data_IF_430628206667
#
_entry.id   IF_430628206667
#
_cell.length_a   1.000
_cell.length_b   1.000
_cell.length_c   1.000
_cell.angle_alpha   90.00
_cell.angle_beta   90.00
_cell.angle_gamma   90.00
#
_symmetry.space_group_name_H-M   'P 1'
#
loop_
_entity.id
_entity.type
_entity.pdbx_description
1 polymer ?
#
# COMPACT_ATOMS: atom_id res chain seq x y z
N UNK A 1 -27.97 -5.80 33.42
CA UNK A 1 -26.28 -5.27 33.77
C UNK A 1 -25.31 -6.61 34.35
N UNK A 2 -24.79 -6.74 34.16
CA UNK A 2 -23.36 -6.47 33.78
C UNK A 2 -22.85 -5.91 32.01
N UNK A 3 -22.53 -4.65 31.75
CA UNK A 3 -21.80 -4.68 30.70
C UNK A 3 -20.46 -5.06 31.29
N UNK A 4 -19.89 -6.47 30.50
CA UNK A 4 -18.67 -6.73 30.63
C UNK A 4 -17.99 -6.18 29.57
N UNK A 5 -17.23 -4.88 29.96
CA UNK A 5 -16.35 -4.44 28.91
C UNK A 5 -15.55 -5.63 28.69
N UNK A 6 -15.62 -5.97 27.17
CA UNK A 6 -14.59 -7.22 26.33
C UNK A 6 -13.27 -6.24 27.04
N UNK A 7 -12.23 -7.06 27.76
CA UNK A 7 -11.16 -7.12 28.31
C UNK A 7 -9.75 -6.41 27.22
N UNK A 8 -9.63 -4.84 27.23
CA UNK A 8 -8.46 -4.46 26.35
C UNK A 8 -7.54 -4.75 26.01
N UNK A 9 -7.19 -6.08 26.62
CA UNK A 9 -5.75 -6.39 26.80
C UNK A 9 -4.67 -6.96 25.88
N UNK A 10 -4.96 -7.04 24.52
CA UNK A 10 -4.79 -7.97 23.73
C UNK A 10 -4.52 -6.86 22.31
N UNK A 11 -4.82 -5.65 22.26
CA UNK A 11 -4.48 -4.67 20.86
C UNK A 11 -3.03 -4.09 20.77
N UNK A 12 -2.51 -3.95 21.34
CA UNK A 12 -1.06 -3.49 21.58
C UNK A 12 0.13 -4.89 21.72
N UNK A 13 0.81 -4.58 20.31
CA UNK A 13 1.99 -5.83 20.81
C UNK A 13 3.29 -5.00 20.29
N UNK A 14 4.51 -4.95 20.80
CA UNK A 14 5.56 -4.35 20.36
C UNK A 14 5.93 -5.82 19.81
N UNK A 15 6.66 -4.98 18.62
CA UNK A 15 7.20 -6.08 17.69
C UNK A 15 8.83 -5.49 17.52
N UNK A 16 10.05 -6.15 17.68
CA UNK A 16 11.08 -5.79 18.04
C UNK A 16 11.49 -6.89 16.13
N UNK A 17 11.88 -5.38 15.15
CA UNK A 17 12.52 -6.27 13.91
C UNK A 17 14.02 -6.09 13.80
N UNK A 18 14.53 -7.54 13.22
CA UNK A 18 15.85 -7.33 13.02
C UNK A 18 16.19 -6.17 11.30
N UNK A 19 17.62 -5.61 11.98
CA UNK A 19 18.18 -4.78 10.97
C UNK A 19 17.94 -4.91 9.23
N UNK A 20 17.86 -6.11 8.92
CA UNK A 20 17.21 -6.50 7.82
C UNK A 20 16.02 -6.24 7.25
N UNK A 21 15.07 -6.13 8.05
CA UNK A 21 13.56 -6.01 8.06
C UNK A 21 13.76 -4.41 7.48
N UNK A 22 14.45 -3.83 8.54
CA UNK A 22 14.51 -1.87 8.24
C UNK A 22 14.95 -1.85 7.08
N UNK A 23 16.08 -2.75 6.33
CA UNK A 23 16.80 -2.54 5.10
C UNK A 23 15.31 -2.71 3.87
N UNK A 24 14.78 -4.02 4.02
CA UNK A 24 13.76 -3.98 3.57
C UNK A 24 12.89 -2.78 3.34
N UNK A 25 12.29 -2.22 4.61
CA UNK A 25 11.23 -0.86 4.70
C UNK A 25 11.67 0.09 3.49
N UNK A 26 13.25 1.03 4.04
CA UNK A 26 13.71 1.45 3.26
C UNK A 26 13.75 1.30 1.62
N UNK A 27 14.47 0.25 1.12
CA UNK A 27 14.26 -0.12 0.09
C UNK A 27 12.41 -0.25 -0.92
N UNK A 28 11.77 -0.55 0.00
CA UNK A 28 10.41 -0.24 -0.34
C UNK A 28 9.64 0.89 -0.82
N UNK A 29 9.97 2.04 0.25
CA UNK A 29 10.02 3.22 0.48
C UNK A 29 10.34 3.96 -0.45
N UNK A 30 11.80 3.74 -0.44
CA UNK A 30 12.47 4.41 -2.14
C UNK A 30 11.67 4.60 -3.31
N UNK A 31 11.59 2.92 -3.62
CA UNK A 31 10.63 2.31 -4.70
C UNK A 31 9.46 3.16 -4.99
N UNK A 32 8.86 3.15 -3.47
CA UNK A 32 7.19 3.77 -3.59
C UNK A 32 7.60 4.87 -3.85
N UNK A 33 8.54 6.18 -3.30
CA UNK A 33 8.49 7.33 -4.02
C UNK A 33 8.36 7.85 -5.01
N UNK A 34 9.73 6.77 -5.79
CA UNK A 34 9.57 6.97 -7.28
C UNK A 34 8.72 6.70 -8.38
N UNK A 35 7.48 5.72 -8.00
CA UNK A 35 6.64 5.71 -8.23
C UNK A 35 5.37 6.71 -8.09
N UNK A 36 5.58 7.32 -6.63
CA UNK A 36 4.66 8.54 -6.40
C UNK A 36 4.88 9.62 -6.81
N UNK A 37 6.14 9.83 -7.49
CA UNK A 37 6.56 11.07 -7.81
C UNK A 37 5.94 11.13 -9.15
N UNK A 38 6.08 10.35 -10.04
CA UNK A 38 5.59 10.05 -11.54
C UNK A 38 4.17 9.76 -11.43
N UNK A 39 3.29 10.04 -9.88
CA UNK A 39 1.83 9.41 -9.90
C UNK A 39 1.72 11.04 -9.38
N UNK A 40 2.40 12.11 -9.02
CA UNK A 40 2.07 12.94 -8.07
C UNK A 40 1.01 13.76 -8.58
N UNK A 41 0.39 14.15 -10.03
CA UNK A 41 -0.81 14.93 -10.04
C UNK A 41 -2.33 14.24 -9.57
N UNK A 42 -2.02 13.13 -9.51
CA UNK A 42 -3.15 12.11 -9.18
C UNK A 42 -3.29 11.84 -7.29
N UNK A 43 -2.59 12.64 -6.59
CA UNK A 43 -2.61 12.60 -5.25
C UNK A 43 -1.98 11.24 -4.62
N UNK A 44 -1.26 10.37 -5.02
CA UNK A 44 -0.99 9.16 -4.57
C UNK A 44 -0.70 8.88 -3.40
N UNK A 45 -1.49 7.83 -2.31
CA UNK A 45 -0.93 7.82 -1.16
C UNK A 45 -0.29 6.11 -0.64
N UNK A 46 0.54 5.70 -0.25
CA UNK A 46 0.94 4.90 0.25
C UNK A 46 0.23 4.66 1.28
N UNK A 47 -0.28 2.92 0.82
CA UNK A 47 -1.12 2.18 2.03
C UNK A 47 -0.22 0.63 1.90
N UNK A 48 -1.06 -0.17 3.11
CA UNK A 48 -0.67 -1.71 3.50
C UNK A 48 0.67 -1.41 4.34
N UNK A 49 0.97 -2.96 4.06
CA UNK A 49 2.46 -2.74 4.99
C UNK A 49 3.84 -2.09 4.87
N UNK A 50 3.80 -1.34 3.55
CA UNK A 50 4.73 -0.44 3.51
C UNK A 50 4.72 0.70 4.23
N UNK A 51 3.29 1.49 3.91
CA UNK A 51 2.81 2.35 4.58
C UNK A 51 3.30 2.52 6.31
N UNK A 52 2.53 1.46 6.89
CA UNK A 52 3.02 0.75 8.34
C UNK A 52 3.75 0.87 9.04
N UNK A 53 4.90 0.55 7.83
CA UNK A 53 6.51 -0.64 8.08
C UNK A 53 6.48 -1.67 8.55
N UNK A 54 5.88 -2.63 8.29
CA UNK A 54 5.68 -3.84 8.40
C UNK A 54 5.78 -4.35 7.17
N UNK A 55 6.96 -4.77 6.79
CA UNK A 55 7.03 -5.79 5.48
C UNK A 55 8.10 -6.76 5.75
N UNK A 56 7.92 -7.52 4.47
CA UNK A 56 8.62 -8.71 4.05
C UNK A 56 9.20 -8.26 3.13
N UNK A 57 10.53 -9.72 2.57
CA UNK A 57 11.02 -9.21 1.33
C UNK A 57 10.03 -9.75 -0.16
N UNK A 58 8.69 -9.96 0.64
CA UNK A 58 7.65 -10.08 -0.57
C UNK A 58 6.82 -9.43 -0.52
N UNK A 59 6.78 -8.17 0.43
CA UNK A 59 5.97 -7.46 0.28
C UNK A 59 5.85 -6.45 -0.74
N UNK A 60 4.34 -6.82 -0.94
CA UNK A 60 3.87 -5.19 -2.30
C UNK A 60 3.77 -4.09 -1.94
N UNK A 61 3.96 -3.24 -3.21
CA UNK A 61 4.04 -1.36 -2.88
C UNK A 61 2.50 -1.42 -3.08
N UNK A 62 1.17 -1.12 -2.33
CA UNK A 62 0.26 -0.77 -2.50
C UNK A 62 0.24 1.19 -2.46
N UNK A 63 -0.32 1.68 -3.93
CA UNK A 63 -0.79 2.87 -3.85
C UNK A 63 -2.23 3.59 -3.81
N UNK A 64 -2.51 4.11 -3.26
CA UNK A 64 -3.74 4.58 -3.50
C UNK A 64 -4.16 5.85 -4.12
N UNK A 65 -4.94 5.75 -4.64
CA UNK A 65 -5.60 7.54 -5.73
C UNK A 65 -6.90 7.63 -5.14
N UNK A 66 -7.31 9.13 -4.50
CA UNK A 66 -8.45 8.61 -3.66
C UNK A 66 -9.53 9.30 -4.30
N UNK A 67 -9.26 9.75 -5.73
CA UNK A 67 -10.35 9.97 -6.84
C UNK A 67 -10.11 9.28 -8.20
N UNK A 68 -11.48 9.16 -8.67
CA UNK A 68 -11.65 8.40 -9.85
C UNK A 68 -10.63 8.47 -10.89
N UNK A 69 -9.79 8.20 -11.44
CA UNK A 69 -8.88 8.37 -12.83
C UNK A 69 -9.28 7.45 -13.67
N UNK A 70 -9.31 7.48 -14.91
CA UNK A 70 -8.93 6.88 -16.12
C UNK A 70 -7.77 6.07 -15.90
N UNK A 71 -7.97 5.31 -15.97
CA UNK A 71 -6.68 4.01 -15.81
C UNK A 71 -5.64 3.95 -16.72
N UNK A 72 -5.50 4.48 -17.72
CA UNK A 72 -4.52 4.83 -19.29
C UNK A 72 -4.12 5.92 -18.75
N UNK A 73 -3.92 7.36 -17.62
CA UNK A 73 -4.10 8.58 -17.19
C UNK A 73 -2.57 7.84 -16.52
N UNK A 74 -2.90 6.74 -15.57
CA UNK A 74 -1.91 6.00 -14.85
C UNK A 74 -0.27 5.45 -15.53
N UNK A 75 -1.35 4.36 -16.52
CA UNK A 75 -0.05 4.25 -17.60
C UNK A 75 0.71 4.94 -18.24
N UNK A 76 0.14 6.07 -19.07
CA UNK A 76 0.77 7.20 -19.01
C UNK A 76 2.17 7.29 -18.42
N UNK A 77 1.52 7.74 -16.87
CA UNK A 77 2.39 8.09 -16.27
C UNK A 77 3.51 7.57 -15.55
N UNK A 78 3.60 6.34 -16.06
CA UNK A 78 4.10 5.47 -15.29
C UNK A 78 5.08 4.30 -16.40
N UNK A 79 4.58 5.36 -17.33
CA UNK A 79 5.21 4.63 -18.74
C UNK A 79 7.17 4.25 -18.87
N UNK A 80 7.56 3.41 -18.96
CA UNK A 80 8.87 2.92 -18.94
C UNK A 80 9.74 2.53 -17.45
N UNK A 81 8.45 2.13 -16.91
CA UNK A 81 8.62 1.56 -15.64
C UNK A 81 7.42 0.06 -15.08
N UNK A 82 6.73 0.29 -15.58
CA UNK A 82 5.84 -1.08 -15.94
C UNK A 82 6.05 -1.82 -17.10
N UNK A 83 6.17 -3.25 -16.57
CA UNK A 83 6.69 -4.18 -17.85
C UNK A 83 5.59 -5.06 -17.96
N UNK A 84 4.40 -5.24 -16.79
CA UNK A 84 3.46 -5.97 -17.37
C UNK A 84 2.69 -5.36 -16.60
N UNK A 85 1.30 -5.08 -17.12
CA UNK A 85 -0.25 -4.60 -16.86
C UNK A 85 -1.29 -5.92 -16.41
N UNK A 86 -2.14 -5.27 -15.19
CA UNK A 86 -3.37 -6.27 -14.93
C UNK A 86 -4.17 -5.31 -14.02
N UNK A 87 -5.44 -5.15 -14.68
CA UNK A 87 -6.79 -4.71 -14.34
C UNK A 87 -7.58 -5.87 -13.62
N UNK A 88 -7.73 -5.24 -12.42
CA UNK A 88 -8.87 -5.96 -11.55
C UNK A 88 -9.61 -5.07 -11.23
N UNK A 89 -11.05 -5.21 -11.59
CA UNK A 89 -12.22 -4.44 -11.34
C UNK A 89 -13.65 -5.05 -10.92
N UNK A 90 -13.74 -4.83 -9.45
CA UNK A 90 -14.59 -6.20 -9.22
C UNK A 90 -15.58 -5.46 -10.33
N UNK A 91 -16.21 -6.28 -10.65
CA UNK A 91 -17.90 -6.24 -11.35
C UNK A 91 -19.02 -5.96 -10.30
N UNK A 92 -19.54 -5.71 -9.79
CA UNK A 92 -20.62 -5.73 -8.83
C UNK A 92 -21.94 -6.68 -9.69
N UNK A 93 -22.15 -7.30 -9.26
CA UNK A 93 -23.09 -8.71 -9.51
C UNK A 93 -24.67 -8.04 -9.14
N UNK A 94 -25.44 -7.66 -10.36
CA UNK A 94 -26.82 -7.40 -10.00
C UNK A 94 -27.47 -8.48 -10.28
N UNK A 95 -27.74 -9.23 -8.95
CA UNK A 95 -28.93 -10.42 -8.81
C UNK A 95 -30.35 -9.06 -8.91
#
# INVERSE_FOLDING_TARGET
MPREKVVKIWDEREVVYPPKRWHYLWEKREKALKIMERLEQFDPQLYGSVARGDVRRDSDIDIFIPYKVPSYLIELALEGIVSRRKIVMATPWHL
#
